data_IF_215467923096
#
_entry.id   IF_215467923096
#
_cell.length_a   1.000
_cell.length_b   1.000
_cell.length_c   1.000
_cell.angle_alpha   90.00
_cell.angle_beta   90.00
_cell.angle_gamma   90.00
#
_symmetry.space_group_name_H-M   'P 1'
#
loop_
_entity.id
_entity.type
_entity.pdbx_description
1 polymer ?
#
# COMPACT_ATOMS: atom_id res chain seq x y z
N UNK A 1 17.24 -11.35 -0.62
CA UNK A 1 16.46 -12.48 -0.64
C UNK A 1 15.33 -13.43 -1.30
N UNK A 2 15.46 -14.62 -0.93
CA UNK A 2 15.33 -15.06 -2.37
C UNK A 2 13.23 -15.19 -2.42
N UNK A 3 12.77 -15.82 -3.68
CA UNK A 3 11.52 -15.53 -3.26
C UNK A 3 10.72 -16.46 -2.55
N UNK A 4 10.83 -17.68 -2.17
CA UNK A 4 10.65 -18.20 -1.40
C UNK A 4 10.56 -17.53 0.03
N UNK A 5 11.51 -16.65 0.56
CA UNK A 5 11.90 -16.34 1.91
C UNK A 5 11.02 -15.21 2.07
N UNK A 6 10.55 -14.58 1.02
CA UNK A 6 9.49 -13.14 0.95
C UNK A 6 8.55 -13.73 1.06
N UNK A 7 7.95 -15.33 0.16
CA UNK A 7 6.67 -15.46 0.12
C UNK A 7 5.71 -15.88 1.44
N UNK A 8 6.74 -16.61 2.38
CA UNK A 8 6.94 -17.15 3.76
C UNK A 8 6.67 -15.80 4.74
N UNK A 9 7.76 -15.05 4.97
CA UNK A 9 7.72 -13.64 5.47
C UNK A 9 6.01 -12.85 5.46
N UNK A 10 5.56 -12.80 4.19
CA UNK A 10 4.40 -12.04 3.98
C UNK A 10 2.81 -12.66 3.56
N UNK A 11 3.20 -14.10 4.21
CA UNK A 11 2.16 -14.89 4.07
C UNK A 11 1.58 -14.73 2.79
N UNK A 12 2.22 -14.94 1.87
CA UNK A 12 1.03 -15.05 0.21
C UNK A 12 2.33 -16.07 -0.65
N UNK A 13 1.87 -16.17 -2.16
CA UNK A 13 2.91 -17.17 -2.77
C UNK A 13 3.70 -16.64 -3.50
N UNK A 14 4.71 -17.50 -3.80
CA UNK A 14 5.96 -17.52 -4.49
C UNK A 14 5.24 -17.19 -5.79
N UNK A 15 3.90 -17.36 -6.27
CA UNK A 15 3.93 -17.02 -8.00
C UNK A 15 3.55 -15.06 -7.54
N UNK A 16 2.52 -14.76 -6.62
CA UNK A 16 2.35 -13.54 -6.28
C UNK A 16 3.73 -12.66 -5.96
N UNK A 17 4.90 -13.23 -5.02
CA UNK A 17 6.01 -12.21 -5.14
C UNK A 17 6.73 -12.67 -6.73
N UNK A 18 6.75 -13.04 -7.78
CA UNK A 18 7.53 -13.22 -8.69
C UNK A 18 6.39 -12.00 -9.79
N UNK A 19 5.04 -11.90 -9.48
CA UNK A 19 4.33 -10.87 -10.02
C UNK A 19 4.49 -9.16 -9.85
N UNK A 20 4.75 -9.24 -8.45
CA UNK A 20 5.55 -7.66 -7.87
C UNK A 20 6.75 -7.68 -8.41
N UNK A 21 7.67 -8.47 -8.80
CA UNK A 21 9.20 -8.84 -9.13
C UNK A 21 9.38 -8.43 -10.54
N UNK A 22 8.57 -8.62 -11.39
CA UNK A 22 8.22 -8.85 -12.90
C UNK A 22 7.43 -7.57 -13.12
N UNK A 23 7.42 -6.37 -12.36
CA UNK A 23 6.20 -5.51 -12.31
C UNK A 23 4.97 -5.66 -12.70
N UNK A 24 4.17 -6.75 -12.78
CA UNK A 24 3.03 -6.98 -12.99
C UNK A 24 1.76 -6.68 -12.32
N UNK A 25 2.26 -6.58 -11.20
CA UNK A 25 1.30 -5.85 -9.61
C UNK A 25 2.14 -5.16 -9.52
N UNK A 26 1.42 -3.80 -8.83
CA UNK A 26 2.40 -2.47 -8.17
C UNK A 26 3.44 -2.06 -8.96
N UNK A 27 4.09 -1.89 -10.23
CA UNK A 27 5.39 -1.65 -10.73
C UNK A 27 5.38 -0.40 -11.10
N UNK A 28 5.74 0.34 -12.40
CA UNK A 28 6.14 1.26 -13.06
C UNK A 28 4.74 2.15 -13.14
N UNK A 29 3.77 2.06 -13.06
CA UNK A 29 2.38 2.01 -12.80
C UNK A 29 1.86 3.10 -12.00
N UNK A 30 2.67 2.91 -10.78
CA UNK A 30 1.52 3.78 -10.00
C UNK A 30 3.04 4.50 -9.01
N UNK A 31 3.16 5.92 -9.44
CA UNK A 31 3.84 6.91 -8.99
C UNK A 31 3.76 7.30 -7.78
N UNK A 32 4.45 6.71 -6.59
CA UNK A 32 4.20 7.44 -5.32
C UNK A 32 4.54 8.46 -5.11
N UNK A 33 4.83 9.31 -4.35
CA UNK A 33 5.69 10.27 -3.83
C UNK A 33 6.97 9.82 -2.93
N UNK A 34 8.02 10.48 -2.86
CA UNK A 34 9.14 10.58 -2.35
C UNK A 34 9.23 9.52 -0.85
N UNK A 35 8.07 10.92 -0.11
CA UNK A 35 7.84 10.31 1.40
C UNK A 35 7.17 9.24 1.92
N UNK A 36 6.11 8.81 0.62
CA UNK A 36 5.61 7.71 1.05
C UNK A 36 6.25 6.30 0.61
N UNK A 37 7.03 6.27 -0.73
CA UNK A 37 8.33 5.79 -0.97
C UNK A 37 9.40 5.13 0.51
N UNK A 38 9.77 5.90 1.16
CA UNK A 38 10.30 6.66 2.34
C UNK A 38 9.94 5.59 3.36
N UNK A 39 8.44 5.69 3.61
CA UNK A 39 7.77 4.82 4.67
C UNK A 39 7.43 3.41 4.18
N UNK A 40 7.31 2.99 2.85
CA UNK A 40 7.14 2.00 2.78
C UNK A 40 8.51 0.73 2.72
N UNK A 41 9.57 2.12 2.11
CA UNK A 41 11.03 1.27 2.74
C UNK A 41 11.46 1.41 3.59
N UNK A 42 11.18 2.33 4.83
CA UNK A 42 11.40 2.03 6.74
C UNK A 42 10.97 0.98 6.96
N UNK A 43 9.53 0.63 6.37
CA UNK A 43 8.75 -0.50 7.26
C UNK A 43 9.20 -2.00 6.84
N UNK A 44 9.29 -2.06 5.51
CA UNK A 44 10.16 -2.90 4.53
C UNK A 44 11.34 -3.44 5.40
N UNK A 45 12.35 -2.87 5.75
CA UNK A 45 13.57 -2.96 6.65
C UNK A 45 12.93 -3.49 8.12
N UNK A 46 12.23 -2.64 8.39
CA UNK A 46 11.53 -3.58 10.33
C UNK A 46 10.65 -4.53 10.08
N UNK A 47 9.97 -5.01 8.63
CA UNK A 47 9.45 -6.57 8.20
C UNK A 47 10.65 -7.33 8.29
N UNK A 48 11.66 -6.90 7.60
CA UNK A 48 12.63 -7.97 7.43
C UNK A 48 13.49 -8.27 8.38
N UNK A 49 13.96 -6.93 9.30
CA UNK A 49 14.85 -7.63 10.11
C UNK A 49 14.08 -7.93 11.33
N UNK A 50 12.95 -8.56 11.38
CA UNK A 50 11.76 -8.50 12.39
C UNK A 50 11.71 -7.28 13.89
N UNK A 51 12.03 -6.11 13.54
CA UNK A 51 11.70 -5.31 14.70
C UNK A 51 10.52 -4.78 15.04
N UNK A 52 9.73 -4.78 13.70
CA UNK A 52 8.41 -4.01 14.05
C UNK A 52 7.27 -4.95 14.60
N UNK A 53 6.23 -5.11 15.55
CA UNK A 53 5.26 -5.69 15.96
C UNK A 53 4.49 -5.48 14.98
N UNK A 54 3.18 -6.79 15.11
CA UNK A 54 1.98 -6.84 14.28
C UNK A 54 1.14 -5.29 14.06
N UNK A 55 1.39 -4.76 15.71
CA UNK A 55 1.06 -3.67 15.82
C UNK A 55 1.38 -2.20 15.33
N UNK A 56 2.83 -2.33 14.66
CA UNK A 56 3.29 -1.18 14.72
C UNK A 56 3.44 -1.35 12.49
N UNK A 57 3.31 -2.90 12.37
CA UNK A 57 2.57 -3.35 11.14
C UNK A 57 1.57 -2.58 10.38
N UNK A 58 0.72 -2.66 10.78
CA UNK A 58 -0.73 -2.06 10.74
C UNK A 58 -0.94 -0.47 10.87
N UNK A 59 -0.17 -0.06 12.12
CA UNK A 59 -0.12 1.58 12.29
C UNK A 59 0.71 2.03 11.21
N UNK A 60 1.40 1.39 11.03
CA UNK A 60 2.70 2.16 9.58
C UNK A 60 1.59 1.61 7.72
N UNK A 61 0.98 0.94 7.92
CA UNK A 61 0.33 0.15 6.39
C UNK A 61 -0.67 1.45 6.54
N UNK A 62 -1.54 1.56 7.64
CA UNK A 62 -3.04 2.92 7.60
C UNK A 62 -1.98 3.84 7.85
N UNK A 63 -1.15 4.53 8.29
CA UNK A 63 -0.22 5.81 7.77
C UNK A 63 -0.12 5.85 6.23
N UNK A 64 0.42 4.92 5.89
CA UNK A 64 0.97 4.76 4.12
C UNK A 64 -0.65 5.19 3.64
N UNK A 65 -1.46 4.06 3.63
CA UNK A 65 -2.56 3.96 2.84
C UNK A 65 -3.21 5.83 2.98
N UNK A 66 -3.12 6.31 4.64
CA UNK A 66 -4.04 7.72 4.56
C UNK A 66 -3.29 8.72 3.74
N UNK A 67 -1.57 8.84 3.92
CA UNK A 67 -0.85 9.80 2.66
C UNK A 67 -1.33 9.39 1.46
N UNK A 68 -1.28 8.32 1.15
CA UNK A 68 -2.05 7.30 -0.54
C UNK A 68 -3.10 8.56 -0.79
N UNK A 69 -4.37 8.03 -0.09
CA UNK A 69 -5.04 8.59 0.10
C UNK A 69 -5.08 10.15 -0.54
N UNK A 70 -4.18 11.05 0.41
CA UNK A 70 -4.48 12.49 0.63
C UNK A 70 -3.90 13.27 -0.74
N UNK A 71 -2.25 12.56 -1.18
CA UNK A 71 -2.07 12.96 -2.57
C UNK A 71 -3.41 12.42 -3.92
N UNK A 72 -3.87 12.15 -3.58
CA UNK A 72 -5.14 11.86 -4.84
C UNK A 72 -4.74 11.04 -5.46
N UNK A 73 -3.68 9.78 -5.62
CA UNK A 73 -3.02 8.95 -6.33
C UNK A 73 -3.69 7.88 -6.79
N UNK A 74 -4.94 7.36 -6.17
CA UNK A 74 -5.86 7.04 -6.76
C UNK A 74 -6.74 7.62 -7.69
N UNK A 75 -7.02 8.45 -7.74
CA UNK A 75 -7.70 9.31 -8.19
C UNK A 75 -7.33 9.58 -10.11
N UNK A 76 -5.59 9.47 -9.65
CA UNK A 76 -5.12 9.99 -10.42
C UNK A 76 -4.57 8.96 -11.63
N UNK A 77 -4.54 7.44 -10.77
CA UNK A 77 -4.46 5.84 -11.78
C UNK A 77 -5.63 5.99 -12.30
N UNK A 78 -6.97 6.38 -11.45
CA UNK A 78 -8.43 6.04 -12.01
C UNK A 78 -8.77 6.95 -13.38
N UNK A 79 -8.43 7.84 -13.28
CA UNK A 79 -8.46 8.74 -14.55
C UNK A 79 -7.29 8.33 -15.63
N UNK A 80 -6.17 8.35 -15.61
CA UNK A 80 -5.28 7.51 -16.71
C UNK A 80 -6.01 6.18 -17.00
N UNK A 81 -6.18 4.94 -16.41
CA UNK A 81 -6.33 3.75 -16.50
C UNK A 81 -8.40 3.60 -16.68
N UNK A 82 -8.85 3.79 -15.77
CA UNK A 82 -9.98 3.96 -15.84
C UNK A 82 -11.17 4.43 -16.51
N UNK A 83 -10.99 5.29 -17.63
CA UNK A 83 -11.92 5.93 -18.43
C UNK A 83 -12.73 6.70 -17.70
N UNK A 84 -11.80 7.29 -17.03
CA UNK A 84 -13.46 8.22 -16.28
C UNK A 84 -13.42 9.90 -17.32
N UNK A 85 -15.14 10.56 -16.87
CA UNK A 85 -15.16 11.31 -17.74
C UNK A 85 -14.95 12.53 -16.78
N UNK A 86 -14.11 13.82 -17.52
CA UNK A 86 -14.05 15.40 -16.81
C UNK A 86 -15.12 15.71 -15.91
N UNK A 87 -14.69 15.64 -14.74
CA UNK A 87 -16.00 15.89 -13.78
C UNK A 87 -16.32 15.02 -12.59
N UNK A 88 -15.33 13.53 -12.58
CA UNK A 88 -15.61 12.61 -11.36
C UNK A 88 -15.08 13.02 -10.46
N UNK A 89 -15.79 13.34 -9.25
CA UNK A 89 -15.93 13.99 -7.56
C UNK A 89 -15.99 12.42 -7.01
N UNK A 90 -16.29 11.37 -6.68
CA UNK A 90 -16.37 10.31 -6.18
C UNK A 90 -15.16 10.47 -5.31
N UNK A 91 -14.27 10.97 -4.89
CA UNK A 91 -12.99 10.94 -3.73
C UNK A 91 -12.92 12.22 -3.37
N UNK A 92 -13.48 12.93 -3.76
CA UNK A 92 -13.44 14.77 -3.74
C UNK A 92 -13.34 15.07 -1.71
N UNK A 93 -13.74 14.03 -1.00
CA UNK A 93 -14.13 14.29 0.66
C UNK A 93 -13.61 13.58 1.29
N UNK A 94 -12.54 12.77 0.69
CA UNK A 94 -11.58 11.85 1.93
C UNK A 94 -10.35 12.64 2.83
N UNK A 95 -10.59 14.30 3.33
CA UNK A 95 -9.98 15.13 3.72
C UNK A 95 -10.08 14.87 5.52
N UNK A 96 -11.05 13.91 5.90
CA UNK A 96 -11.34 13.43 6.97
C UNK A 96 -11.74 11.99 7.23
N UNK A 97 -11.62 10.93 6.50
CA UNK A 97 -11.46 9.85 6.27
C UNK A 97 -10.68 8.90 7.81
N UNK A 98 -10.74 8.88 8.86
CA UNK A 98 -10.02 8.58 10.08
C UNK A 98 -11.03 6.92 10.29
N UNK A 99 -11.74 6.29 9.32
CA UNK A 99 -11.73 5.29 8.86
C UNK A 99 -11.61 4.00 7.96
N UNK A 100 -10.45 3.62 8.25
CA UNK A 100 -9.81 2.23 8.66
C UNK A 100 -10.54 1.13 8.68
N UNK A 101 -11.33 0.50 8.03
CA UNK A 101 -12.74 -0.69 8.38
C UNK A 101 -11.53 -1.75 8.83
N UNK A 102 -10.51 -1.92 8.53
CA UNK A 102 -9.98 -2.91 9.40
C UNK A 102 -9.37 -2.70 11.15
N UNK A 103 -10.47 -1.68 11.56
CA UNK A 103 -9.93 -1.60 12.98
C UNK A 103 -11.55 -2.27 13.76
N UNK A 104 -12.20 -2.83 13.19
CA UNK A 104 -13.11 -3.87 13.47
C UNK A 104 -12.47 -5.21 13.15
N UNK A 105 -12.09 -5.92 14.07
CA UNK A 105 -11.97 -7.09 14.93
C UNK A 105 -10.03 -7.70 14.13
N UNK A 106 -9.69 -7.22 14.86
CA UNK A 106 -8.62 -8.06 15.83
C UNK A 106 -8.36 -8.30 16.90
N UNK A 107 -9.37 -8.82 17.46
CA UNK A 107 -9.23 -9.28 18.93
C UNK A 107 -8.25 -10.46 18.74
N UNK A 108 -7.38 -10.35 19.33
CA UNK A 108 -6.85 -11.06 20.20
C UNK A 108 -7.12 -12.73 20.59
#
# INVERSE_FOLDING_TARGET
MKQRQISELLDITQPAVSQYLSDKRGGREVELSDEIHKKIKELAFQLKEGIATDKDIISNVCEICKKTRAEDILCMLHREKGGSSDGCHNCDNMQNDSYCPHAFNYSI
#
